data_IF_900929428765
#
_entry.id   IF_900929428765
#
_cell.length_a   1.000
_cell.length_b   1.000
_cell.length_c   1.000
_cell.angle_alpha   90.00
_cell.angle_beta   90.00
_cell.angle_gamma   90.00
#
_symmetry.space_group_name_H-M   'P 1'
#
loop_
_entity.id
_entity.type
_entity.pdbx_description
1 polymer ?
#
# COMPACT_ATOMS: atom_id res chain seq x y z
N UNK A 1 17.25 -45.37 -3.19
CA UNK A 1 16.24 -45.25 -3.15
C UNK A 1 15.42 -46.11 -4.35
N UNK A 2 14.47 -47.09 -4.50
CA UNK A 2 13.60 -47.71 -5.30
C UNK A 2 13.10 -46.66 -5.93
N UNK A 3 12.97 -46.53 -6.93
CA UNK A 3 12.06 -45.29 -7.70
C UNK A 3 10.68 -46.12 -8.15
N UNK A 4 9.89 -44.87 -7.44
CA UNK A 4 8.31 -45.15 -7.04
C UNK A 4 7.76 -44.87 -8.58
N UNK A 5 8.66 -44.42 -9.50
CA UNK A 5 8.16 -44.30 -10.88
C UNK A 5 7.49 -45.58 -11.76
N UNK A 6 6.23 -45.40 -12.19
CA UNK A 6 5.58 -46.73 -12.41
C UNK A 6 4.37 -47.45 -11.47
N UNK A 7 4.42 -47.13 -9.79
CA UNK A 7 3.71 -47.86 -8.81
C UNK A 7 2.72 -47.47 -8.91
N UNK A 8 1.74 -47.95 -8.79
CA UNK A 8 0.29 -47.47 -9.04
C UNK A 8 -0.27 -47.10 -7.76
N UNK A 9 -1.21 -45.89 -7.42
CA UNK A 9 -1.77 -45.71 -6.35
C UNK A 9 -3.51 -45.69 -6.53
N UNK A 10 -3.96 -45.36 -5.51
CA UNK A 10 -5.56 -45.67 -5.44
C UNK A 10 -5.56 -44.80 -4.19
N UNK A 11 -6.24 -43.81 -3.99
CA UNK A 11 -7.25 -42.95 -3.35
C UNK A 11 -8.73 -43.25 -3.22
N UNK A 12 -9.67 -43.57 -2.23
CA UNK A 12 -10.80 -43.64 -2.49
C UNK A 12 -11.57 -42.29 -2.46
N UNK A 13 -13.29 -42.50 -2.31
CA UNK A 13 -13.84 -40.84 -2.55
C UNK A 13 -13.80 -40.97 -0.75
N UNK A 14 -13.54 -39.42 -1.05
CA UNK A 14 -13.50 -38.52 0.69
C UNK A 14 -15.01 -37.44 0.05
N UNK A 15 -15.88 -37.61 1.48
CA UNK A 15 -16.66 -36.53 1.17
C UNK A 15 -16.85 -35.45 2.72
N UNK A 16 -16.50 -34.24 2.32
CA UNK A 16 -16.35 -33.28 3.34
C UNK A 16 -17.69 -32.66 3.47
N UNK A 17 -18.45 -33.07 5.21
CA UNK A 17 -19.59 -32.32 5.52
C UNK A 17 -19.76 -30.84 6.37
N UNK A 18 -19.01 -29.97 5.35
CA UNK A 18 -19.44 -28.51 6.75
C UNK A 18 -20.85 -28.29 7.20
N UNK A 19 -20.58 -28.57 8.66
CA UNK A 19 -22.19 -28.25 9.17
C UNK A 19 -22.56 -27.11 9.36
N UNK A 20 -22.08 -26.03 8.05
CA UNK A 20 -22.66 -24.72 8.07
C UNK A 20 -22.86 -23.91 9.23
N UNK A 21 -22.29 -23.53 9.97
CA UNK A 21 -22.19 -22.79 11.68
C UNK A 21 -21.71 -21.32 10.42
N UNK A 22 -22.57 -20.77 9.78
CA UNK A 22 -22.62 -19.39 9.42
C UNK A 22 -22.11 -17.99 10.51
N UNK A 23 -21.03 -17.88 10.93
CA UNK A 23 -20.52 -16.63 11.24
C UNK A 23 -19.84 -15.70 10.77
N UNK A 24 -20.55 -15.34 9.53
CA UNK A 24 -20.46 -14.20 8.60
C UNK A 24 -21.90 -13.44 8.81
N UNK A 25 -21.82 -12.26 9.20
CA UNK A 25 -22.90 -11.27 8.76
C UNK A 25 -23.29 -10.98 7.35
N UNK A 26 -23.78 -12.09 6.80
CA UNK A 26 -25.09 -12.23 5.58
C UNK A 26 -24.84 -13.54 5.33
N UNK A 27 -26.21 -13.97 5.27
CA UNK A 27 -27.00 -15.29 5.05
C UNK A 27 -26.22 -15.93 3.98
N UNK A 28 -25.48 -17.16 4.13
CA UNK A 28 -26.08 -18.02 3.79
C UNK A 28 -26.22 -19.67 4.03
N UNK A 29 -27.07 -19.38 3.95
CA UNK A 29 -28.11 -21.28 4.46
C UNK A 29 -27.86 -22.03 3.86
N UNK A 30 -27.02 -23.09 3.95
CA UNK A 30 -26.84 -24.33 3.33
C UNK A 30 -25.73 -25.37 3.99
N UNK A 31 -25.99 -26.59 4.24
CA UNK A 31 -24.84 -27.82 4.45
C UNK A 31 -23.98 -27.59 2.85
N UNK A 32 -22.91 -26.78 2.69
CA UNK A 32 -22.14 -27.65 1.85
C UNK A 32 -21.44 -29.07 1.55
N UNK A 33 -21.53 -29.99 1.16
CA UNK A 33 -20.90 -31.29 0.80
C UNK A 33 -19.95 -31.21 -0.26
N UNK A 34 -18.71 -30.85 -0.07
CA UNK A 34 -17.82 -31.14 -1.10
C UNK A 34 -17.61 -33.03 -1.26
N UNK A 35 -17.32 -33.14 -2.46
CA UNK A 35 -16.43 -34.29 -2.74
C UNK A 35 -15.46 -34.66 -3.60
N UNK A 36 -14.26 -35.34 -3.19
CA UNK A 36 -13.33 -35.56 -3.63
C UNK A 36 -13.98 -36.78 -4.57
N UNK A 37 -13.27 -37.29 -5.75
CA UNK A 37 -13.40 -38.20 -6.90
C UNK A 37 -13.02 -39.34 -6.24
N UNK A 38 -12.53 -40.61 -6.24
CA UNK A 38 -11.77 -41.97 -6.27
C UNK A 38 -10.88 -41.48 -7.18
N UNK A 39 -9.13 -41.34 -6.99
CA UNK A 39 -8.11 -41.24 -7.91
C UNK A 39 -7.69 -42.44 -7.91
N UNK A 40 -7.22 -42.59 -8.93
CA UNK A 40 -6.43 -43.90 -9.16
C UNK A 40 -5.42 -43.68 -10.30
N UNK A 41 -4.22 -44.39 -10.22
CA UNK A 41 -2.80 -44.08 -11.60
C UNK A 41 -1.69 -44.71 -11.61
N UNK A 42 -0.79 -44.64 -12.42
CA UNK A 42 0.68 -44.21 -11.82
C UNK A 42 1.47 -43.43 -11.38
N UNK A 43 2.83 -43.88 -10.96
CA UNK A 43 3.68 -42.26 -10.43
C UNK A 43 4.28 -42.12 -11.56
N UNK A 44 4.35 -41.11 -12.16
CA UNK A 44 5.12 -40.59 -13.56
C UNK A 44 6.41 -40.08 -12.81
N UNK A 45 7.67 -40.12 -13.89
CA UNK A 45 9.10 -39.68 -13.44
C UNK A 45 8.95 -37.55 -13.05
N UNK A 46 7.71 -36.72 -14.00
CA UNK A 46 7.24 -35.97 -14.34
C UNK A 46 6.71 -35.51 -12.97
N UNK A 47 5.67 -36.57 -12.12
CA UNK A 47 5.41 -36.50 -10.56
C UNK A 47 6.42 -36.38 -9.69
N UNK A 48 7.40 -36.91 -9.81
CA UNK A 48 8.65 -37.16 -8.89
C UNK A 48 9.27 -35.53 -8.96
N UNK A 49 9.78 -35.74 -10.62
CA UNK A 49 10.35 -34.42 -10.31
C UNK A 49 9.69 -32.70 -9.83
N UNK A 50 8.79 -33.13 -10.01
CA UNK A 50 7.83 -31.80 -9.43
C UNK A 50 7.78 -31.86 -8.47
N UNK A 51 7.59 -33.19 -7.48
CA UNK A 51 7.89 -33.27 -5.66
C UNK A 51 9.15 -33.27 -5.29
N UNK A 52 10.33 -33.21 -5.92
CA UNK A 52 11.39 -32.93 -6.06
C UNK A 52 12.17 -31.62 -5.74
N UNK A 53 11.18 -30.66 -6.70
CA UNK A 53 11.28 -29.39 -6.58
C UNK A 53 10.65 -28.79 -5.84
N UNK A 54 9.57 -29.13 -5.54
CA UNK A 54 8.81 -28.45 -4.05
C UNK A 54 9.69 -29.23 -2.49
N UNK A 55 10.46 -29.27 -2.76
CA UNK A 55 11.37 -29.58 -1.68
C UNK A 55 12.25 -28.28 -0.66
N UNK A 56 11.17 -27.94 0.23
CA UNK A 56 11.16 -26.53 1.15
C UNK A 56 10.07 -25.74 1.31
N UNK A 57 9.09 -26.14 0.63
CA UNK A 57 7.46 -26.16 1.20
C UNK A 57 7.09 -27.19 1.65
N UNK A 58 5.47 -26.76 2.21
CA UNK A 58 4.51 -28.05 2.85
C UNK A 58 3.87 -28.15 1.55
N UNK A 59 3.76 -29.81 1.46
CA UNK A 59 3.48 -30.46 0.23
C UNK A 59 1.60 -29.41 0.31
N UNK A 60 1.14 -29.65 1.19
CA UNK A 60 -0.18 -28.66 1.39
C UNK A 60 -0.05 -27.23 0.76
N UNK A 61 0.55 -26.86 0.26
CA UNK A 61 0.93 -25.87 0.05
C UNK A 61 0.62 -25.93 -1.81
N UNK A 62 1.00 -26.97 -2.24
CA UNK A 62 0.69 -27.17 -3.36
C UNK A 62 -0.78 -27.77 -3.99
N UNK A 63 -1.36 -28.10 -3.08
CA UNK A 63 -2.53 -28.92 -2.96
C UNK A 63 -3.57 -28.41 -3.79
N UNK A 64 -4.14 -29.23 -5.01
CA UNK A 64 -5.47 -29.33 -5.64
C UNK A 64 -6.50 -28.83 -5.25
N UNK A 65 -7.70 -28.33 -5.49
CA UNK A 65 -9.22 -28.48 -5.34
C UNK A 65 -9.36 -29.09 -6.24
N UNK A 66 -10.83 -30.18 -5.58
CA UNK A 66 -11.67 -30.60 -6.42
C UNK A 66 -12.88 -29.49 -6.58
N UNK A 67 -13.23 -28.73 -7.98
CA UNK A 67 -14.26 -28.54 -8.11
C UNK A 67 -15.85 -29.46 -8.75
N UNK A 68 -16.58 -29.31 -8.38
CA UNK A 68 -17.88 -30.16 -8.13
C UNK A 68 -18.65 -30.00 -9.52
N UNK A 69 -19.02 -28.62 -9.52
CA UNK A 69 -19.70 -27.97 -10.84
C UNK A 69 -18.70 -28.15 -12.18
N UNK A 70 -17.49 -28.00 -12.30
CA UNK A 70 -16.94 -28.37 -13.44
C UNK A 70 -16.14 -29.63 -13.45
N UNK A 71 -16.15 -30.53 -12.52
CA UNK A 71 -15.89 -32.00 -12.54
C UNK A 71 -14.22 -31.80 -13.03
N UNK A 72 -13.19 -30.83 -12.37
CA UNK A 72 -11.71 -30.77 -12.41
C UNK A 72 -11.26 -30.24 -11.56
N UNK A 73 -10.16 -30.38 -11.36
CA UNK A 73 -9.26 -30.40 -10.24
C UNK A 73 -8.21 -28.91 -10.59
N UNK A 74 -8.51 -27.84 -9.85
CA UNK A 74 -7.88 -26.80 -10.09
C UNK A 74 -6.94 -26.17 -8.87
N UNK A 75 -6.42 -25.62 -8.88
CA UNK A 75 -5.63 -24.84 -7.70
C UNK A 75 -6.36 -24.01 -6.98
N UNK A 76 -6.53 -23.88 -5.55
CA UNK A 76 -7.55 -22.98 -4.63
C UNK A 76 -6.62 -22.14 -4.44
N UNK A 77 -7.16 -20.80 -4.55
CA UNK A 77 -6.83 -19.55 -4.44
C UNK A 77 -7.14 -19.48 -2.68
N UNK A 78 -6.36 -19.38 -1.93
CA UNK A 78 -6.42 -19.10 -0.96
C UNK A 78 -6.67 -17.52 0.01
N UNK A 79 -8.24 -17.62 0.00
CA UNK A 79 -9.04 -16.59 -0.07
C UNK A 79 -8.33 -14.94 0.40
N UNK A 80 -7.10 -15.25 1.52
CA UNK A 80 -6.47 -14.40 2.19
C UNK A 80 -4.96 -13.91 1.64
N UNK A 81 -4.51 -14.69 0.42
CA UNK A 81 -3.90 -14.58 -1.05
C UNK A 81 -4.09 -13.51 -1.83
N UNK A 82 -5.26 -14.02 -2.20
CA UNK A 82 -5.86 -13.31 -3.40
C UNK A 82 -6.89 -12.16 -2.72
N UNK A 83 -7.23 -11.87 -2.01
CA UNK A 83 -7.50 -10.90 -0.81
C UNK A 83 -6.86 -9.74 -1.14
N UNK A 84 -5.53 -10.43 -0.69
CA UNK A 84 -4.11 -9.44 -0.52
C UNK A 84 -3.78 -8.54 -1.96
N UNK A 85 -3.91 -9.62 -2.73
CA UNK A 85 -2.83 -9.11 -4.15
C UNK A 85 -4.22 -8.00 -4.37
N UNK A 86 -5.64 -8.25 -4.76
CA UNK A 86 -6.73 -7.40 -5.20
C UNK A 86 -7.15 -5.84 -4.12
N UNK A 87 -7.28 -6.28 -3.17
CA UNK A 87 -7.51 -5.24 -2.14
C UNK A 87 -6.17 -4.09 -2.41
N UNK A 88 -4.80 -5.08 -1.84
CA UNK A 88 -4.03 -3.88 -0.84
C UNK A 88 -2.77 -3.87 -2.20
N UNK A 89 -2.58 -4.36 -3.37
CA UNK A 89 -1.55 -4.19 -4.17
C UNK A 89 -2.44 -3.49 -5.55
N UNK A 90 -3.67 -4.02 -6.13
CA UNK A 90 -4.24 -3.23 -7.05
C UNK A 90 -5.60 -2.66 -6.40
N UNK A 91 -5.29 -2.18 -5.64
CA UNK A 91 -6.53 -1.36 -4.45
C UNK A 91 -8.07 -1.57 -5.19
N UNK A 92 -7.89 -2.66 -5.64
CA UNK A 92 -9.36 -2.78 -6.01
C UNK A 92 -10.40 -3.69 -4.75
N UNK A 93 -11.52 -3.21 -4.87
CA UNK A 93 -12.49 -3.77 -3.80
C UNK A 93 -12.63 -5.40 -3.97
N UNK A 94 -12.15 -5.52 -3.88
CA UNK A 94 -12.31 -7.57 -4.06
C UNK A 94 -12.34 -8.45 -2.62
N UNK A 95 -12.91 -9.46 -2.74
CA UNK A 95 -12.25 -10.39 -1.84
C UNK A 95 -11.65 -11.50 -2.09
N UNK A 96 -11.04 -11.52 -3.17
CA UNK A 96 -10.39 -12.46 -3.69
C UNK A 96 -9.68 -12.19 -5.20
N UNK A 97 -9.37 -12.74 -5.73
CA UNK A 97 -8.57 -12.79 -7.59
C UNK A 97 -9.69 -13.76 -8.21
N UNK A 98 -10.06 -13.09 -9.03
CA UNK A 98 -11.11 -13.83 -9.77
C UNK A 98 -10.06 -14.78 -10.86
N UNK A 99 -9.32 -15.10 -11.14
CA UNK A 99 -8.17 -15.64 -11.83
C UNK A 99 -6.86 -15.81 -11.84
N UNK A 100 -5.77 -16.80 -11.83
CA UNK A 100 -4.50 -17.21 -11.63
C UNK A 100 -4.48 -17.41 -13.29
N UNK A 101 -5.35 -16.91 -14.55
CA UNK A 101 -4.72 -16.81 -15.94
C UNK A 101 -3.09 -16.05 -15.96
N UNK A 102 -2.37 -16.11 -16.54
CA UNK A 102 -1.07 -15.63 -16.59
C UNK A 102 -0.33 -15.24 -15.91
N UNK A 103 -0.85 -15.79 -14.45
CA UNK A 103 0.29 -15.30 -13.38
C UNK A 103 1.42 -16.42 -13.60
N UNK A 104 2.82 -15.90 -13.36
CA UNK A 104 3.61 -16.36 -13.45
C UNK A 104 4.55 -16.50 -12.39
N UNK A 105 5.61 -17.00 -12.18
CA UNK A 105 6.78 -17.19 -10.47
C UNK A 105 7.08 -15.36 -10.38
N UNK A 106 6.91 -14.67 -11.86
CA UNK A 106 7.89 -13.58 -11.83
C UNK A 106 6.59 -12.61 -11.41
N UNK A 107 5.69 -12.73 -11.94
CA UNK A 107 4.57 -11.78 -11.24
C UNK A 107 4.33 -12.02 -9.82
N UNK A 108 4.03 -13.41 -9.37
CA UNK A 108 4.41 -13.90 -7.56
C UNK A 108 5.52 -13.03 -6.81
N UNK A 109 6.62 -12.87 -7.27
CA UNK A 109 7.76 -12.15 -7.06
C UNK A 109 6.94 -10.59 -7.29
N UNK A 110 6.78 -9.80 -7.91
CA UNK A 110 6.62 -8.67 -8.39
C UNK A 110 5.66 -8.67 -7.79
N UNK A 111 4.26 -8.90 -7.15
CA UNK A 111 3.31 -8.82 -6.15
C UNK A 111 3.83 -8.71 -4.44
N UNK A 112 4.95 -9.55 -4.23
CA UNK A 112 5.67 -9.61 -3.21
C UNK A 112 6.61 -8.22 -2.74
N UNK A 113 7.12 -7.76 -4.08
CA UNK A 113 7.84 -6.74 -3.86
C UNK A 113 7.62 -5.84 -3.91
N UNK A 114 6.18 -5.58 -4.29
CA UNK A 114 5.41 -4.36 -4.89
C UNK A 114 4.60 -4.10 -2.90
N UNK A 115 3.95 -5.39 -2.44
CA UNK A 115 3.15 -4.84 -1.01
C UNK A 115 4.20 -4.29 0.01
N UNK A 116 5.14 -5.39 -0.54
CA UNK A 116 6.55 -4.61 0.93
C UNK A 116 6.94 -3.33 0.17
N UNK A 117 7.09 -2.64 -1.05
CA UNK A 117 7.24 -1.66 -1.52
C UNK A 117 6.46 -0.10 -0.97
N UNK A 118 5.20 -1.13 -1.33
CA UNK A 118 3.82 -0.10 -0.58
C UNK A 118 3.85 0.05 0.94
N UNK A 119 3.92 -0.92 1.30
CA UNK A 119 3.48 -1.15 3.48
C UNK A 119 4.64 -1.21 4.07
N UNK A 120 5.94 -1.28 3.47
CA UNK A 120 7.48 -1.28 4.38
C UNK A 120 7.15 0.38 4.42
N UNK A 121 6.61 0.90 5.66
CA UNK A 121 7.02 2.47 6.61
C UNK A 121 7.88 2.96 6.25
N UNK A 122 7.25 4.57 5.61
CA UNK A 122 7.68 5.40 5.04
C UNK A 122 8.99 6.16 5.32
N UNK A 123 9.98 5.31 6.43
CA UNK A 123 11.36 6.33 7.13
C UNK A 123 12.28 5.00 6.81
N UNK A 124 12.26 3.63 5.64
CA UNK A 124 13.03 2.78 5.30
C UNK A 124 13.68 3.32 4.65
N UNK A 125 15.22 4.02 4.93
CA UNK A 125 16.03 4.11 4.15
C UNK A 125 16.98 3.48 3.39
N UNK A 126 16.50 1.75 3.41
CA UNK A 126 17.52 0.41 2.78
C UNK A 126 16.89 0.06 1.84
N UNK A 127 15.63 0.61 1.12
CA UNK A 127 14.95 0.37 -0.50
C UNK A 127 16.59 0.83 -1.19
N UNK A 128 16.91 -0.15 -2.11
CA UNK A 128 18.07 0.26 -2.71
C UNK A 128 17.62 0.32 -4.13
N UNK A 129 16.18 0.05 -4.18
CA UNK A 129 15.96 0.24 -5.85
C UNK A 129 14.81 1.80 -5.64
N UNK A 130 15.09 2.74 -5.94
CA UNK A 130 14.80 4.11 -5.97
C UNK A 130 14.05 4.74 -7.05
N UNK A 131 13.53 3.68 -8.34
CA UNK A 131 13.36 3.96 -9.21
C UNK A 131 12.08 4.30 -9.47
N UNK A 132 11.34 3.82 -7.90
CA UNK A 132 9.57 3.98 -8.05
C UNK A 132 9.73 5.74 -7.02
N UNK A 133 10.89 6.31 -6.22
CA UNK A 133 10.82 7.31 -5.32
C UNK A 133 11.28 8.48 -6.26
N UNK A 134 9.97 9.58 -6.20
CA UNK A 134 10.29 10.64 -7.12
C UNK A 134 11.44 11.54 -6.48
N UNK A 135 12.02 12.51 -7.30
CA UNK A 135 13.18 13.34 -6.47
C UNK A 135 12.55 14.18 -5.61
N UNK A 136 13.58 14.97 -5.27
CA UNK A 136 12.92 16.07 -4.05
C UNK A 136 11.88 17.10 -4.26
N UNK A 137 12.25 17.40 -5.26
CA UNK A 137 11.54 18.89 -5.73
C UNK A 137 9.78 17.96 -6.48
N UNK A 138 10.11 16.95 -7.20
CA UNK A 138 8.82 16.05 -7.45
C UNK A 138 7.99 16.09 -6.34
N UNK A 139 8.38 15.20 -5.64
CA UNK A 139 7.79 14.55 -4.36
C UNK A 139 7.29 16.13 -3.60
N UNK A 140 8.13 17.28 -3.40
CA UNK A 140 7.70 18.31 -2.72
C UNK A 140 6.38 19.08 -3.61
N UNK A 141 6.59 18.80 -5.15
CA UNK A 141 5.37 19.11 -6.09
C UNK A 141 3.81 18.54 -5.67
N UNK A 142 4.08 17.09 -5.68
CA UNK A 142 2.92 16.87 -5.33
C UNK A 142 2.04 16.80 -4.14
N UNK A 143 3.51 16.72 -2.97
CA UNK A 143 2.70 17.03 -1.73
C UNK A 143 2.46 18.60 -1.58
N UNK A 144 2.65 19.60 -2.45
CA UNK A 144 1.88 20.59 -2.35
C UNK A 144 0.48 20.98 -2.87
N UNK A 145 0.05 20.35 -3.51
CA UNK A 145 -1.20 20.17 -4.39
C UNK A 145 -2.08 19.98 -3.35
N UNK A 146 -1.80 19.05 -2.07
CA UNK A 146 -2.98 19.15 -0.74
C UNK A 146 -2.25 19.50 0.47
N UNK A 147 -1.27 19.44 1.04
CA UNK A 147 -0.56 19.49 2.39
C UNK A 147 0.86 20.65 1.96
N UNK A 148 0.62 21.42 2.67
CA UNK A 148 1.58 23.12 2.45
C UNK A 148 2.16 22.91 3.75
N UNK A 149 3.37 23.09 3.96
CA UNK A 149 3.95 23.11 5.18
C UNK A 149 5.14 24.61 4.93
N UNK A 150 4.80 25.50 6.17
CA UNK A 150 5.20 26.95 6.30
C UNK A 150 6.13 26.62 7.47
N UNK A 151 7.00 27.47 7.51
CA UNK A 151 8.54 27.46 8.76
C UNK A 151 8.15 29.09 8.70
N UNK A 152 7.77 29.21 9.91
CA UNK A 152 7.97 30.40 10.72
C UNK A 152 9.05 30.91 11.54
N UNK A 153 9.89 31.89 11.27
CA UNK A 153 11.42 31.95 11.00
C UNK A 153 10.55 33.29 12.40
N UNK A 154 11.73 33.11 13.59
CA UNK A 154 11.36 33.62 14.90
C UNK A 154 10.18 33.23 15.58
N UNK A 155 9.20 31.88 15.41
CA UNK A 155 8.20 32.14 15.82
C UNK A 155 8.73 31.04 17.13
N UNK A 156 8.21 30.99 18.42
CA UNK A 156 8.32 30.52 19.69
C UNK A 156 6.87 29.00 19.37
N UNK A 157 7.22 28.47 20.38
CA UNK A 157 5.52 27.09 20.72
C UNK A 157 4.59 27.64 20.39
N UNK A 158 3.85 27.92 19.91
CA UNK A 158 2.63 28.81 19.40
C UNK A 158 2.47 30.28 19.59
N UNK A 159 3.63 30.60 19.73
CA UNK A 159 3.67 32.39 19.58
C UNK A 159 5.22 32.95 18.68
N UNK A 160 4.99 34.58 18.78
CA UNK A 160 6.13 35.20 18.91
C UNK A 160 6.49 34.92 20.05
N UNK A 161 8.45 35.32 19.51
CA UNK A 161 9.37 35.06 20.35
C UNK A 161 10.05 36.31 20.83
N UNK A 162 10.15 36.84 21.79
CA UNK A 162 10.57 37.97 22.83
C UNK A 162 12.13 38.01 21.93
N UNK A 163 13.13 37.03 21.84
CA UNK A 163 14.52 37.12 21.71
C UNK A 163 14.66 37.21 20.67
N UNK A 164 13.82 36.35 19.61
CA UNK A 164 13.87 37.00 18.04
C UNK A 164 12.59 38.12 17.83
N UNK A 165 13.16 39.28 18.05
CA UNK A 165 11.83 40.50 17.70
C UNK A 165 11.86 40.79 16.04
N UNK A 166 10.99 41.28 16.12
CA UNK A 166 10.74 42.01 14.55
C UNK A 166 10.56 40.83 13.38
N UNK A 167 9.96 39.83 13.85
CA UNK A 167 9.65 38.55 13.00
C UNK A 167 8.08 38.37 12.76
N UNK A 168 7.80 38.28 11.46
CA UNK A 168 6.34 38.04 10.89
C UNK A 168 5.53 37.04 11.67
N UNK A 169 4.85 36.76 12.28
CA UNK A 169 3.76 35.67 12.68
C UNK A 169 2.51 35.53 11.69
N UNK A 170 2.18 34.23 11.33
CA UNK A 170 0.98 34.25 10.94
C UNK A 170 -0.29 34.68 11.73
N UNK A 171 -1.61 35.47 11.51
CA UNK A 171 -2.84 35.83 12.46
C UNK A 171 -3.93 35.31 11.30
N UNK A 172 -3.80 34.51 10.16
CA UNK A 172 -4.81 34.31 9.55
C UNK A 172 -5.26 33.00 8.79
N UNK A 173 -4.26 31.90 9.76
CA UNK A 173 -4.08 30.99 9.09
C UNK A 173 -5.34 30.04 8.69
N UNK A 174 -6.67 29.98 9.80
CA UNK A 174 -7.73 29.21 9.55
C UNK A 174 -8.44 29.83 8.29
N UNK A 175 -8.46 31.07 7.80
CA UNK A 175 -9.22 31.61 6.73
C UNK A 175 -8.42 31.33 5.29
N UNK A 176 -6.76 31.22 5.83
CA UNK A 176 -6.59 30.88 4.65
C UNK A 176 -6.71 29.73 4.02
N UNK A 177 -6.86 28.64 5.06
CA UNK A 177 -7.33 26.79 4.79
C UNK A 177 -8.88 27.12 4.25
N UNK A 178 -9.57 27.78 5.03
CA UNK A 178 -10.74 27.70 4.27
C UNK A 178 -10.62 28.72 2.87
N UNK A 179 -10.53 29.88 2.36
CA UNK A 179 -9.74 29.81 0.98
C UNK A 179 -9.76 28.87 0.23
N UNK A 180 -8.51 28.07 0.90
CA UNK A 180 -8.13 27.17 -0.02
C UNK A 180 -8.84 26.33 -0.68
N UNK A 181 -9.94 25.65 0.83
CA UNK A 181 -10.64 24.48 0.56
C UNK A 181 -11.82 24.65 -0.30
N UNK A 182 -12.27 25.82 -0.21
CA UNK A 182 -13.62 26.43 -0.82
C UNK A 182 -13.82 27.24 -2.27
N UNK A 183 -12.39 27.64 -2.09
CA UNK A 183 -12.11 28.27 -3.81
C UNK A 183 -10.80 27.71 -4.40
N UNK A 184 -10.51 26.74 -4.33
CA UNK A 184 -9.25 26.18 -4.76
C UNK A 184 -8.20 27.04 -5.00
N UNK A 185 -7.98 28.25 -3.73
CA UNK A 185 -6.98 29.05 -4.15
C UNK A 185 -5.61 29.21 -3.33
N UNK A 186 -4.92 27.93 -3.74
CA UNK A 186 -4.20 27.40 -2.71
C UNK A 186 -2.61 28.76 -2.67
N UNK A 187 -2.73 28.48 -1.14
CA UNK A 187 -1.65 29.41 -1.16
C UNK A 187 -0.03 29.09 -1.28
N UNK A 188 0.62 30.04 -2.35
CA UNK A 188 1.87 30.57 -2.95
C UNK A 188 2.81 30.48 -1.49
N UNK A 189 2.44 31.74 -1.08
CA UNK A 189 3.14 32.16 0.22
C UNK A 189 2.08 32.15 1.42
N UNK A 190 2.55 32.46 2.83
CA UNK A 190 1.43 32.44 3.90
C UNK A 190 1.94 34.04 4.48
N UNK A 191 0.38 34.69 4.88
CA UNK A 191 0.73 36.15 5.22
C UNK A 191 0.78 36.06 7.00
N UNK A 192 2.01 37.01 7.06
CA UNK A 192 2.26 37.00 8.43
C UNK A 192 2.56 38.94 8.75
N UNK A 193 2.13 38.94 9.97
CA UNK A 193 2.41 40.27 10.67
C UNK A 193 3.78 40.21 11.45
N UNK A 194 4.44 41.32 11.42
CA UNK A 194 5.05 41.64 12.95
C UNK A 194 4.42 42.39 13.74
N UNK A 195 4.54 41.65 15.16
CA UNK A 195 3.62 42.09 16.14
C UNK A 195 4.28 42.94 17.10
N UNK A 196 5.85 43.01 16.76
CA UNK A 196 6.64 43.95 18.26
C UNK A 196 7.67 44.78 17.71
N UNK A 197 8.43 45.37 18.38
CA UNK A 197 9.33 46.00 18.27
C UNK A 197 9.40 47.38 17.11
N UNK A 198 10.09 47.56 17.00
CA UNK A 198 10.21 49.00 15.57
C UNK A 198 9.57 48.51 14.13
N UNK A 199 9.36 47.10 14.01
CA UNK A 199 8.75 47.19 12.47
C UNK A 199 7.11 46.49 12.74
N UNK A 200 6.57 47.01 14.11
CA UNK A 200 5.56 46.54 14.45
C UNK A 200 4.40 46.96 13.26
N UNK A 201 3.54 46.17 12.85
CA UNK A 201 2.36 46.57 11.54
C UNK A 201 2.53 45.72 10.17
N UNK A 202 4.70 46.00 10.10
CA UNK A 202 4.86 45.42 8.86
C UNK A 202 4.67 43.66 8.15
N UNK A 203 4.39 43.74 7.13
CA UNK A 203 4.07 42.63 6.62
C UNK A 203 4.73 41.98 6.35
N UNK A 204 5.10 40.62 6.73
CA UNK A 204 5.99 39.61 6.06
C UNK A 204 5.21 38.40 5.57
N UNK A 205 5.84 37.94 4.25
CA UNK A 205 5.62 36.77 3.48
C UNK A 205 6.64 35.19 3.72
N UNK A 206 5.97 33.91 4.39
CA UNK A 206 6.44 32.85 4.70
C UNK A 206 6.00 31.87 3.13
N UNK A 207 6.88 31.57 2.67
CA UNK A 207 7.47 30.49 1.82
C UNK A 207 6.71 29.24 1.96
N UNK A 208 6.22 28.64 0.96
CA UNK A 208 5.91 27.04 1.23
C UNK A 208 7.01 26.23 0.86
N UNK A 209 7.50 25.63 1.94
CA UNK A 209 8.36 24.53 2.41
C UNK A 209 8.45 24.02 0.52
N UNK A 210 9.43 24.06 0.09
CA UNK A 210 11.03 23.40 0.76
C UNK A 210 11.59 25.24 0.32
N UNK A 211 10.86 26.13 -0.03
CA UNK A 211 11.30 27.45 -0.36
C UNK A 211 11.43 28.24 0.98
N UNK A 212 12.34 28.87 1.13
CA UNK A 212 13.10 29.90 2.42
C UNK A 212 13.13 31.37 2.14
N UNK A 213 11.84 32.24 2.62
CA UNK A 213 12.44 33.78 2.44
C UNK A 213 13.73 34.13 1.98
N UNK A 214 14.17 34.33 1.36
CA UNK A 214 15.36 35.28 1.05
C UNK A 214 15.06 36.54 0.27
N UNK A 215 16.25 37.87 1.12
CA UNK A 215 15.74 39.23 1.21
C UNK A 215 17.35 39.36 -0.15
N UNK A 216 16.91 39.84 -1.31
CA UNK A 216 17.59 40.36 -2.80
C UNK A 216 17.78 41.71 -2.82
N UNK A 217 18.84 42.67 -2.32
CA UNK A 217 18.71 43.90 -2.22
C UNK A 217 18.06 43.87 -0.70
N UNK A 218 17.40 45.27 -0.61
CA UNK A 218 17.19 45.67 1.14
C UNK A 218 15.87 46.05 0.54
N UNK A 219 15.14 45.40 -0.72
CA UNK A 219 13.91 46.10 -0.67
C UNK A 219 12.49 44.51 -1.11
N UNK A 220 13.24 43.71 -1.29
CA UNK A 220 12.72 42.22 -2.12
C UNK A 220 12.86 41.01 -1.55
N UNK A 221 11.69 40.13 -1.15
CA UNK A 221 11.56 39.06 -0.45
C UNK A 221 11.09 38.14 -1.47
N UNK A 222 12.14 37.41 -1.84
CA UNK A 222 11.77 35.99 -2.96
C UNK A 222 11.67 34.71 -1.99
N UNK A 223 10.66 34.32 -2.45
CA UNK A 223 10.99 32.28 -2.55
C UNK A 223 11.30 31.83 -4.14
#
# INVERSE_FOLDING_TARGET
MPSIIGTPYYCAVEKYTSLGLGFGKRRASGSETSSTPAQNGTVSAEAVDVAQTILGVEFSDAQTSYDNATGAWGLDIAGAGGEWVARFIELNDATNLDTLDGVTYDTLVQWMTEGMTLYYHSLQTTISDLTTIMSFNESSAALSEWYKFYLVPGAAHCATNPLEPNTPFPQTNLTVMVYWVENGNAPVTLNATVLNRDYKGDNGQICAWPLRPMWTGNETLEC
#
